data_IF_443298184187
#
_entry.id   IF_443298184187
#
_cell.length_a   1.000
_cell.length_b   1.000
_cell.length_c   1.000
_cell.angle_alpha   90.00
_cell.angle_beta   90.00
_cell.angle_gamma   90.00
#
_symmetry.space_group_name_H-M   'P 1'
#
loop_
_entity.id
_entity.type
_entity.pdbx_description
1 polymer ?
#
# COMPACT_ATOMS: atom_id res chain seq x y z
N UNK A 1 -26.02 12.33 9.94
CA UNK A 1 -24.84 13.22 9.34
C UNK A 1 -23.66 12.30 9.87
N UNK A 2 -23.28 11.92 8.42
CA UNK A 2 -21.40 11.55 8.65
C UNK A 2 -20.56 12.78 8.32
N UNK A 3 -19.81 13.01 8.91
CA UNK A 3 -19.05 13.93 8.99
C UNK A 3 -17.58 12.99 8.45
N UNK A 4 -17.65 13.29 7.19
CA UNK A 4 -16.16 12.76 6.32
C UNK A 4 -15.39 13.92 6.45
N UNK A 5 -14.93 13.61 7.49
CA UNK A 5 -13.15 13.68 7.86
C UNK A 5 -12.21 13.19 6.83
N UNK A 6 -12.30 15.06 5.65
CA UNK A 6 -11.44 14.81 5.17
C UNK A 6 -9.74 14.85 5.55
N UNK A 7 -9.50 13.54 6.16
CA UNK A 7 -7.66 13.62 6.24
C UNK A 7 -7.45 14.00 4.71
N UNK A 8 -6.49 15.43 4.51
CA UNK A 8 -5.44 14.92 3.62
C UNK A 8 -4.81 14.53 4.11
N UNK A 9 -3.57 14.29 2.75
CA UNK A 9 -2.32 13.15 3.28
C UNK A 9 -1.52 14.31 3.98
N UNK A 10 -0.71 13.75 4.93
CA UNK A 10 0.31 14.32 5.43
C UNK A 10 1.25 15.07 4.31
N UNK A 11 1.69 14.60 3.94
CA UNK A 11 2.62 14.65 2.40
C UNK A 11 2.40 14.68 1.31
N UNK A 12 1.54 16.19 0.59
CA UNK A 12 1.05 16.67 -0.45
C UNK A 12 2.02 17.66 -1.45
N UNK A 13 2.90 16.70 -2.47
CA UNK A 13 3.06 17.11 -3.66
C UNK A 13 1.81 17.48 -5.17
N UNK A 14 2.01 18.29 -5.18
CA UNK A 14 0.65 17.97 -6.50
C UNK A 14 1.89 18.34 -7.93
N UNK A 15 1.85 17.31 -8.68
CA UNK A 15 1.99 17.25 -9.86
C UNK A 15 1.34 17.73 -11.33
N UNK A 16 0.97 18.67 -11.63
CA UNK A 16 -0.28 19.22 -12.85
C UNK A 16 0.20 17.68 -13.62
N UNK A 17 -0.76 17.86 -14.70
CA UNK A 17 -0.91 17.40 -15.68
C UNK A 17 -0.13 17.91 -16.65
N UNK A 18 0.52 17.01 -17.63
CA UNK A 18 1.21 17.96 -18.49
C UNK A 18 0.56 18.49 -19.94
N UNK A 19 1.34 19.66 -20.49
CA UNK A 19 0.85 20.17 -21.64
C UNK A 19 2.00 20.09 -22.86
N UNK A 20 1.44 20.39 -23.60
CA UNK A 20 1.94 19.87 -25.35
C UNK A 20 3.25 20.76 -24.86
N UNK A 21 3.87 20.41 -25.46
CA UNK A 21 5.49 20.22 -25.05
C UNK A 21 6.44 20.29 -24.12
N UNK A 22 5.92 19.15 -23.21
CA UNK A 22 6.42 19.07 -22.02
C UNK A 22 7.21 17.69 -22.09
N UNK A 23 8.32 17.66 -21.82
CA UNK A 23 9.10 16.57 -21.50
C UNK A 23 9.42 15.65 -20.46
N UNK A 24 9.81 14.26 -20.54
CA UNK A 24 9.94 13.65 -19.36
C UNK A 24 11.18 14.42 -18.12
N UNK A 25 10.72 13.86 -17.33
CA UNK A 25 11.93 14.68 -15.77
C UNK A 25 11.65 13.71 -14.93
N UNK A 26 13.11 14.00 -14.55
CA UNK A 26 13.30 13.11 -12.71
C UNK A 26 12.84 13.99 -11.93
N UNK A 27 12.03 13.91 -10.87
CA UNK A 27 11.68 13.90 -9.90
C UNK A 27 12.29 13.21 -8.46
N UNK A 28 13.26 13.72 -7.51
CA UNK A 28 13.13 13.11 -6.18
C UNK A 28 12.85 14.54 -4.84
N UNK A 29 12.11 13.11 -4.55
CA UNK A 29 11.24 14.05 -3.04
C UNK A 29 11.55 13.53 -1.95
N UNK A 30 12.10 13.86 -1.35
CA UNK A 30 12.86 13.42 0.35
C UNK A 30 12.02 14.40 1.48
N UNK A 31 11.17 13.45 2.38
CA UNK A 31 10.83 14.08 3.13
C UNK A 31 11.69 14.82 4.63
N UNK A 32 11.37 15.58 5.15
CA UNK A 32 11.75 16.18 5.61
C UNK A 32 11.52 15.72 7.06
N UNK A 33 12.04 16.25 8.40
CA UNK A 33 11.93 15.60 10.02
C UNK A 33 10.21 15.65 9.83
N UNK A 34 9.68 17.48 9.86
CA UNK A 34 8.50 17.24 10.26
C UNK A 34 7.26 16.42 9.54
N UNK A 35 7.37 16.02 8.16
CA UNK A 35 6.86 15.37 7.47
C UNK A 35 7.17 14.08 7.37
N UNK A 36 8.41 13.50 8.21
CA UNK A 36 8.18 12.29 8.57
C UNK A 36 7.36 11.80 9.93
N UNK A 37 7.43 12.96 10.61
CA UNK A 37 6.54 13.27 12.30
C UNK A 37 5.05 12.32 11.67
N UNK A 38 4.68 13.74 10.45
CA UNK A 38 3.03 13.55 10.36
C UNK A 38 2.75 12.22 9.86
N UNK A 39 3.88 11.70 9.02
CA UNK A 39 3.63 10.38 8.50
C UNK A 39 3.57 9.02 9.18
N UNK A 40 4.46 9.42 10.45
CA UNK A 40 4.64 8.08 11.50
C UNK A 40 3.03 8.21 11.92
N UNK A 41 2.56 9.13 12.41
CA UNK A 41 1.05 9.45 13.43
C UNK A 41 0.38 9.16 12.34
N UNK A 42 0.22 9.58 11.30
CA UNK A 42 -0.53 9.37 10.39
C UNK A 42 -0.77 7.53 10.24
N UNK A 43 0.25 7.08 9.55
CA UNK A 43 0.50 5.12 9.56
C UNK A 43 0.02 4.73 10.79
N UNK A 44 0.48 5.34 11.93
CA UNK A 44 0.81 4.69 13.40
C UNK A 44 1.63 3.75 13.15
N UNK A 45 2.76 4.16 12.80
CA UNK A 45 4.20 3.88 13.11
C UNK A 45 4.93 4.38 14.01
N UNK A 46 5.85 3.98 14.99
CA UNK A 46 6.63 4.57 16.01
C UNK A 46 7.51 5.47 15.40
N UNK A 47 8.32 5.05 14.03
CA UNK A 47 8.78 6.41 13.49
C UNK A 47 8.80 6.16 11.76
N UNK A 48 9.07 6.97 11.15
CA UNK A 48 10.00 7.25 10.00
C UNK A 48 11.34 7.68 9.66
N UNK A 49 12.41 7.06 9.38
CA UNK A 49 13.68 7.80 9.68
C UNK A 49 13.78 8.01 8.25
N UNK A 50 13.47 7.42 7.29
CA UNK A 50 13.71 7.67 5.97
C UNK A 50 12.25 7.76 5.03
N UNK A 51 11.82 8.36 4.10
CA UNK A 51 10.84 8.68 3.15
C UNK A 51 11.34 9.08 1.81
N UNK A 52 11.80 8.66 0.98
CA UNK A 52 12.14 9.10 -0.48
C UNK A 52 11.54 8.71 -1.14
N UNK A 53 10.90 9.45 -3.01
CA UNK A 53 10.39 9.19 -3.72
C UNK A 53 11.57 9.59 -4.88
N UNK A 54 11.99 8.42 -5.80
CA UNK A 54 12.99 8.98 -6.91
C UNK A 54 12.10 8.19 -7.93
N UNK A 55 11.33 9.35 -9.05
CA UNK A 55 10.57 8.80 -10.46
C UNK A 55 10.90 9.61 -11.82
N UNK A 56 11.11 9.16 -12.81
CA UNK A 56 10.77 9.80 -13.66
C UNK A 56 9.54 9.80 -14.19
N UNK A 57 8.64 11.54 -14.45
CA UNK A 57 7.69 11.78 -15.16
C UNK A 57 7.60 11.77 -16.84
N UNK A 58 6.71 11.23 -17.18
CA UNK A 58 6.80 10.73 -18.91
C UNK A 58 5.53 11.43 -19.33
N UNK A 59 5.77 12.50 -20.03
CA UNK A 59 4.26 12.89 -20.74
C UNK A 59 3.87 11.43 -21.34
N UNK A 60 2.37 11.22 -21.09
CA UNK A 60 1.84 10.01 -21.94
C UNK A 60 0.62 10.03 -22.22
N UNK A 61 0.03 10.08 -23.15
CA UNK A 61 -1.29 10.42 -23.88
C UNK A 61 -1.52 11.87 -23.26
N UNK A 62 -2.68 12.01 -22.76
CA UNK A 62 -3.02 13.50 -21.55
C UNK A 62 -2.53 13.41 -20.37
N UNK A 63 -2.21 12.25 -19.89
CA UNK A 63 -1.81 12.01 -18.49
C UNK A 63 0.05 11.90 -18.19
N UNK A 64 0.27 11.28 -17.42
CA UNK A 64 1.45 10.47 -17.30
C UNK A 64 2.21 9.24 -16.70
N UNK A 65 3.04 9.05 -17.04
CA UNK A 65 3.73 7.50 -16.91
C UNK A 65 4.74 7.55 -15.84
N UNK A 66 4.48 7.61 -14.79
CA UNK A 66 5.25 7.74 -13.40
C UNK A 66 6.03 6.35 -13.18
N UNK A 67 7.85 6.14 -13.42
CA UNK A 67 8.67 5.29 -12.99
C UNK A 67 9.40 5.44 -11.88
N UNK A 68 9.45 4.57 -11.06
CA UNK A 68 11.17 4.89 -10.88
C UNK A 68 10.75 4.52 -9.09
N UNK A 69 10.80 4.17 -8.32
CA UNK A 69 11.00 3.42 -6.86
C UNK A 69 10.82 4.53 -5.63
N UNK A 70 10.39 4.20 -4.51
CA UNK A 70 10.23 4.96 -3.28
C UNK A 70 11.07 3.42 -2.06
N UNK A 71 11.85 4.53 -1.58
CA UNK A 71 13.19 4.20 -0.85
C UNK A 71 12.50 4.48 0.19
N UNK A 72 12.08 3.49 1.65
CA UNK A 72 11.45 4.66 3.30
C UNK A 72 12.52 3.23 4.30
N UNK A 73 12.38 3.65 5.23
CA UNK A 73 12.62 2.72 6.63
C UNK A 73 11.72 3.59 7.67
N UNK A 74 11.40 2.11 8.14
CA UNK A 74 10.11 3.12 8.71
C UNK A 74 10.30 2.03 10.75
N UNK A 75 10.04 2.02 11.63
CA UNK A 75 10.31 2.00 12.71
C UNK A 75 8.55 1.18 13.21
N UNK A 76 8.77 -0.08 13.80
CA UNK A 76 7.26 -0.35 13.87
C UNK A 76 7.44 -1.25 15.24
N UNK A 77 6.33 -1.66 16.01
CA UNK A 77 6.74 -3.06 17.37
C UNK A 77 6.15 -4.30 16.77
N UNK A 78 7.37 -5.31 17.04
CA UNK A 78 7.07 -6.73 16.41
C UNK A 78 5.63 -7.41 17.57
N UNK A 79 4.62 -7.74 16.74
CA UNK A 79 3.73 -7.98 17.10
C UNK A 79 3.63 -9.55 18.21
N UNK A 80 4.84 -10.23 18.04
CA UNK A 80 5.38 -11.50 18.83
C UNK A 80 6.08 -11.20 19.80
N UNK A 81 7.21 -10.31 19.93
CA UNK A 81 7.89 -10.01 21.08
C UNK A 81 7.86 -8.84 21.34
N UNK A 82 7.18 -8.03 21.00
CA UNK A 82 6.62 -6.64 21.51
C UNK A 82 8.21 -5.31 21.78
N UNK A 83 9.12 -6.27 20.55
CA UNK A 83 10.38 -5.37 20.85
C UNK A 83 10.15 -4.30 19.07
N UNK A 84 10.48 -2.94 19.56
CA UNK A 84 10.72 -2.25 18.21
C UNK A 84 11.85 -2.84 17.30
N UNK A 85 11.64 -2.64 15.89
CA UNK A 85 12.67 -3.02 14.86
C UNK A 85 12.53 -2.24 13.47
N UNK A 86 13.64 -2.23 12.81
CA UNK A 86 13.32 -1.39 11.98
C UNK A 86 12.52 -2.66 10.72
N UNK A 87 11.93 -1.56 9.60
CA UNK A 87 11.76 -2.58 8.72
C UNK A 87 12.14 -1.29 7.16
N UNK A 88 13.00 -1.94 6.07
CA UNK A 88 12.99 -1.29 5.23
C UNK A 88 11.78 -1.54 4.39
N UNK A 89 11.57 -0.73 3.14
CA UNK A 89 10.75 -0.67 2.06
C UNK A 89 10.99 0.14 1.13
N UNK A 90 11.14 -1.20 0.02
CA UNK A 90 11.63 -0.77 -1.38
C UNK A 90 11.05 -0.87 -2.40
N UNK A 91 10.01 0.23 -3.24
CA UNK A 91 8.53 -0.20 -3.75
C UNK A 91 8.87 0.17 -5.20
N UNK A 92 9.05 -0.63 -6.51
CA UNK A 92 8.91 -0.20 -7.41
C UNK A 92 7.84 0.51 -8.18
N UNK A 93 7.53 1.26 -8.97
CA UNK A 93 6.70 2.42 -8.89
C UNK A 93 6.53 2.16 -10.52
N UNK A 94 5.26 1.56 -11.14
CA UNK A 94 4.97 1.71 -13.06
C UNK A 94 4.15 2.06 -12.79
N UNK A 95 3.14 3.13 -13.06
CA UNK A 95 1.83 3.85 -12.42
C UNK A 95 1.55 5.04 -14.19
N UNK A 96 0.23 4.49 -14.84
CA UNK A 96 0.05 5.56 -15.96
C UNK A 96 -1.71 5.70 -15.20
N UNK A 97 -1.40 7.30 -15.30
CA UNK A 97 -2.40 8.24 -14.55
C UNK A 97 -2.63 9.05 -15.69
N UNK A 98 -4.32 9.48 -15.89
CA UNK A 98 -5.07 10.15 -16.76
C UNK A 98 -5.75 10.39 -16.06
N UNK A 99 -6.16 12.35 -16.41
CA UNK A 99 -6.99 13.12 -16.01
C UNK A 99 -8.40 12.16 -15.85
N UNK A 100 -9.49 12.34 -14.88
CA UNK A 100 -10.66 12.16 -14.66
C UNK A 100 -11.78 12.39 -16.00
N UNK A 101 -12.17 11.87 -16.96
CA UNK A 101 -12.99 12.17 -17.82
C UNK A 101 -12.07 11.59 -19.18
N UNK A 102 -10.55 11.21 -19.19
CA UNK A 102 -9.93 11.01 -20.24
C UNK A 102 -10.77 9.97 -21.07
N UNK A 103 -10.86 10.38 -22.66
CA UNK A 103 -11.34 9.18 -23.51
C UNK A 103 -10.31 7.90 -23.40
N UNK A 104 -9.19 8.40 -23.06
CA UNK A 104 -8.33 6.90 -22.98
C UNK A 104 -8.40 5.90 -21.59
N UNK A 105 -9.21 6.41 -20.56
CA UNK A 105 -9.52 5.96 -19.63
C UNK A 105 -10.01 4.60 -19.88
N UNK A 106 -10.59 3.29 -19.18
CA UNK A 106 -10.91 1.94 -19.00
C UNK A 106 -12.56 2.52 -19.28
N UNK A 107 -13.64 2.10 -19.98
CA UNK A 107 -15.28 2.41 -19.80
C UNK A 107 -15.35 1.69 -18.48
N UNK A 108 -16.00 2.49 -17.45
CA UNK A 108 -16.49 1.79 -16.67
C UNK A 108 -17.41 0.63 -16.23
N UNK A 109 -18.23 0.60 -17.52
CA UNK A 109 -19.11 -0.57 -17.50
C UNK A 109 -18.70 -1.37 -18.88
N UNK A 110 -17.56 -1.55 -18.78
CA UNK A 110 -17.30 -2.73 -19.45
C UNK A 110 -17.07 -4.22 -18.75
N UNK A 111 -18.31 -4.90 -19.03
CA UNK A 111 -19.20 -5.84 -18.33
C UNK A 111 -17.91 -6.78 -17.80
N UNK A 112 -18.00 -8.34 -18.14
CA UNK A 112 -17.19 -8.97 -17.65
C UNK A 112 -15.74 -8.89 -18.76
N UNK A 113 -14.47 -8.61 -17.49
CA UNK A 113 -13.44 -8.12 -18.29
C UNK A 113 -12.66 -8.93 -18.02
N UNK A 114 -12.13 -9.63 -19.27
CA UNK A 114 -11.04 -11.10 -19.57
C UNK A 114 -9.73 -9.94 -19.10
N UNK A 115 -9.13 -10.68 -18.24
CA UNK A 115 -8.23 -9.84 -17.70
C UNK A 115 -6.99 -10.90 -18.14
N UNK A 116 -6.63 -10.42 -19.17
CA UNK A 116 -4.87 -10.81 -19.55
C UNK A 116 -3.80 -10.85 -18.79
N UNK A 117 -3.44 -11.79 -18.09
CA UNK A 117 -2.35 -11.55 -17.24
C UNK A 117 -0.91 -11.28 -18.06
N UNK A 118 -0.77 -11.24 -18.80
CA UNK A 118 0.37 -10.66 -19.53
C UNK A 118 0.01 -9.60 -20.38
N UNK A 119 -0.76 -8.70 -20.11
CA UNK A 119 -0.86 -7.30 -20.76
C UNK A 119 -0.55 -6.13 -19.48
N UNK A 120 -0.16 -5.20 -19.68
CA UNK A 120 0.25 -4.30 -19.11
C UNK A 120 -0.97 -3.94 -18.55
N UNK A 121 -0.48 -3.13 -16.88
CA UNK A 121 -1.68 -2.77 -16.26
C UNK A 121 -2.58 -1.81 -16.99
N UNK A 122 -3.87 -1.02 -16.57
CA UNK A 122 -4.65 -0.43 -17.71
C UNK A 122 -4.34 0.80 -16.71
N UNK A 123 -4.32 2.18 -17.67
CA UNK A 123 -4.43 3.36 -16.89
C UNK A 123 -5.46 4.10 -15.72
N UNK A 124 -5.11 4.19 -14.46
CA UNK A 124 -5.93 4.73 -14.00
C UNK A 124 -6.23 6.13 -13.73
N UNK A 125 -7.73 6.76 -13.04
CA UNK A 125 -7.77 8.09 -12.95
C UNK A 125 -7.04 8.58 -12.31
N UNK A 126 -6.45 9.81 -11.99
CA UNK A 126 -5.87 10.42 -11.18
C UNK A 126 -6.52 11.55 -10.60
N UNK A 127 -6.16 12.47 -9.74
CA UNK A 127 -6.51 13.89 -9.67
C UNK A 127 -7.51 14.85 -10.87
N UNK A 128 -8.10 15.74 -10.24
CA UNK A 128 -8.44 17.06 -10.83
C UNK A 128 -7.73 17.92 -11.57
N UNK A 129 -6.64 18.04 -10.53
CA UNK A 129 -5.74 19.10 -10.70
C UNK A 129 -3.74 18.70 -11.39
N UNK A 130 -4.22 17.32 -11.19
CA UNK A 130 -2.73 16.83 -11.41
C UNK A 130 -2.65 14.87 -10.32
N UNK A 131 -1.62 14.66 -10.29
CA UNK A 131 -1.37 13.48 -9.60
C UNK A 131 -0.79 14.44 -8.32
N UNK A 132 -0.77 13.51 -7.16
CA UNK A 132 -0.53 13.59 -5.82
C UNK A 132 0.67 12.88 -5.02
N UNK A 133 2.12 13.42 -5.89
CA UNK A 133 3.14 12.37 -5.45
C UNK A 133 3.47 12.01 -4.13
N UNK A 134 3.55 12.87 -3.15
CA UNK A 134 2.98 12.66 -1.86
C UNK A 134 2.07 11.81 -1.03
N UNK A 135 0.84 11.09 -2.18
CA UNK A 135 0.00 10.62 -1.52
C UNK A 135 0.49 9.08 -1.88
N UNK A 136 0.78 9.38 -3.41
CA UNK A 136 1.62 8.11 -4.14
C UNK A 136 2.60 7.28 -3.48
N UNK A 137 3.65 8.36 -2.77
CA UNK A 137 4.91 7.39 -2.10
C UNK A 137 3.86 7.28 -0.80
N UNK A 138 3.05 7.80 0.46
CA UNK A 138 2.53 7.30 1.54
C UNK A 138 1.92 6.00 0.72
N UNK A 139 0.63 5.56 0.10
CA UNK A 139 0.53 4.63 -0.42
C UNK A 139 1.06 3.51 -0.97
N UNK A 140 2.40 3.79 -1.58
CA UNK A 140 3.57 2.51 -1.75
C UNK A 140 4.38 2.18 -0.41
N UNK A 141 4.32 3.32 0.62
CA UNK A 141 4.70 2.98 2.01
C UNK A 141 3.55 1.47 2.75
N UNK A 142 2.49 2.46 2.19
CA UNK A 142 1.72 1.15 2.69
C UNK A 142 1.26 -0.05 2.33
N UNK A 143 1.41 -0.26 1.39
CA UNK A 143 1.53 -1.47 0.20
C UNK A 143 2.88 -2.17 0.53
N UNK A 144 3.59 -1.51 0.44
CA UNK A 144 5.13 -2.26 0.97
C UNK A 144 5.53 -3.16 2.21
N UNK A 145 4.66 -2.37 3.32
CA UNK A 145 4.70 -3.03 4.40
C UNK A 145 4.44 -4.20 5.09
N UNK A 146 4.94 -5.05 5.43
CA UNK A 146 4.42 -6.21 5.69
C UNK A 146 3.22 -6.35 6.88
N UNK A 147 2.32 -7.27 6.18
CA UNK A 147 1.02 -7.22 6.88
C UNK A 147 1.00 -7.54 8.38
N UNK A 148 1.86 -7.93 8.72
CA UNK A 148 2.10 -8.93 10.12
C UNK A 148 3.84 -7.93 10.62
N UNK A 149 3.63 -7.38 11.76
CA UNK A 149 4.70 -6.62 12.28
C UNK A 149 5.32 -7.44 12.67
N UNK A 150 6.47 -8.23 12.42
CA UNK A 150 7.37 -9.40 13.01
C UNK A 150 8.96 -9.13 12.50
N UNK A 151 9.51 -8.88 13.84
CA UNK A 151 10.88 -8.45 13.87
C UNK A 151 11.45 -9.85 13.13
N UNK A 152 12.69 -9.73 12.04
CA UNK A 152 13.45 -10.91 11.46
C UNK A 152 13.93 -11.39 12.68
N UNK A 153 13.60 -13.43 12.37
CA UNK A 153 14.36 -14.45 12.83
C UNK A 153 13.21 -14.56 14.29
N UNK A 154 12.09 -13.86 14.55
CA UNK A 154 11.17 -14.42 15.40
C UNK A 154 10.08 -15.07 14.88
N UNK A 155 9.52 -16.33 15.79
CA UNK A 155 8.97 -17.42 15.48
C UNK A 155 7.90 -17.31 16.35
N UNK A 156 6.22 -17.31 16.43
CA UNK A 156 5.33 -17.52 17.14
C UNK A 156 5.84 -18.75 17.79
N UNK A 157 5.94 -19.18 19.05
CA UNK A 157 5.39 -20.42 19.23
C UNK A 157 4.18 -20.86 19.96
N UNK A 158 2.89 -20.85 19.26
CA UNK A 158 1.86 -21.43 19.90
C UNK A 158 1.90 -22.14 21.74
N UNK A 159 1.47 -21.87 22.72
CA UNK A 159 1.06 -22.76 23.43
C UNK A 159 0.47 -23.77 22.81
N UNK A 160 1.40 -24.80 23.17
CA UNK A 160 -0.06 -26.38 23.33
C UNK A 160 -0.78 -26.26 24.03
N UNK A 161 -2.13 -26.19 23.26
CA UNK A 161 -3.71 -25.96 23.49
C UNK A 161 -3.80 -27.28 24.01
N UNK A 162 -3.65 -27.47 25.44
CA UNK A 162 -4.09 -29.00 26.12
C UNK A 162 -5.38 -29.49 25.15
N UNK A 163 -5.51 -30.46 24.90
CA UNK A 163 -7.09 -30.56 23.56
C UNK A 163 -8.12 -30.92 24.97
N UNK A 164 -8.28 -31.01 25.91
CA UNK A 164 -8.99 -31.14 27.35
C UNK A 164 -9.60 -29.99 27.95
N UNK A 165 -9.08 -28.63 27.45
CA UNK A 165 -9.74 -27.56 27.64
C UNK A 165 -10.91 -26.72 26.70
N UNK A 166 -11.07 -27.27 25.52
CA UNK A 166 -12.18 -26.74 24.49
C UNK A 166 -13.71 -27.48 24.87
N UNK A 167 -14.41 -26.14 25.21
CA UNK A 167 -16.27 -27.25 25.02
C UNK A 167 -16.22 -27.53 24.19
N UNK A 168 -15.87 -28.02 22.97
CA UNK A 168 -16.35 -28.36 22.40
C UNK A 168 -15.54 -30.12 21.72
N UNK A 169 -14.71 -30.21 22.96
CA UNK A 169 -13.97 -31.79 22.66
C UNK A 169 -15.17 -33.06 22.81
N UNK A 170 -16.21 -32.67 23.55
CA UNK A 170 -17.44 -33.58 23.53
C UNK A 170 -17.79 -33.98 22.52
N UNK A 171 -17.76 -32.93 21.16
CA UNK A 171 -18.58 -33.30 20.26
C UNK A 171 -17.97 -33.75 19.25
N UNK A 172 -16.58 -34.05 19.56
CA UNK A 172 -15.62 -35.18 18.69
C UNK A 172 -15.74 -36.38 19.33
N UNK A 173 -16.08 -36.45 20.81
CA UNK A 173 -16.15 -38.08 20.81
C UNK A 173 -17.74 -38.57 20.01
N UNK A 174 -18.59 -37.65 19.72
CA UNK A 174 -19.67 -37.90 19.19
C UNK A 174 -19.86 -38.00 17.39
N UNK A 175 -18.74 -37.54 17.15
CA UNK A 175 -18.30 -37.56 15.48
C UNK A 175 -17.50 -39.00 15.04
N UNK A 176 -16.73 -39.26 16.26
CA UNK A 176 -16.29 -41.01 16.00
C UNK A 176 -17.00 -41.92 16.31
N UNK A 177 -18.12 -41.47 17.27
CA UNK A 177 -19.20 -42.79 17.01
C UNK A 177 -19.76 -43.17 15.86
N UNK A 178 -19.79 -41.73 15.43
CA UNK A 178 -20.87 -42.35 14.24
C UNK A 178 -20.46 -42.96 12.90
N UNK A 179 -18.98 -42.68 13.24
CA UNK A 179 -17.83 -43.64 12.15
C UNK A 179 -17.84 -45.04 12.41
N UNK A 180 -18.03 -45.51 13.69
CA UNK A 180 -17.73 -46.77 14.15
C UNK A 180 -18.92 -47.53 13.79
N UNK A 181 -20.40 -47.06 13.57
CA UNK A 181 -21.70 -47.66 13.44
C UNK A 181 -21.81 -48.00 12.03
N UNK A 182 -21.05 -47.37 11.13
CA UNK A 182 -21.41 -46.97 9.56
C UNK A 182 -20.41 -48.49 8.58
#
# INVERSE_FOLDING_TARGET
MAHAVTHSAPWRILEAWPRHGDVERRVVLEADAAVRERVAAWLHLESVDRLKLDVVLRPWLDGLHIVGELDAAVGRVCGVTLDPYQEEIREPLDLRLLPPGSPNLPAEDAGEVSIDLEAEDPPEAGGVEGVDLGALALEAVSLGMAPFARKPGVAFDAPVSEAEASPFAALASLVNRRADES
#
